data_IF_546238674863
#
_entry.id   IF_546238674863
#
_cell.length_a   1.000
_cell.length_b   1.000
_cell.length_c   1.000
_cell.angle_alpha   90.00
_cell.angle_beta   90.00
_cell.angle_gamma   90.00
#
_symmetry.space_group_name_H-M   'P 1'
#
loop_
_entity.id
_entity.type
_entity.pdbx_description
1 polymer ?
#
# COMPACT_ATOMS: atom_id res chain seq x y z
N UNK A 1 -14.03 1.25 -19.74
CA UNK A 1 -13.35 0.92 -20.73
C UNK A 1 -12.05 0.50 -21.35
N UNK A 2 -11.20 1.36 -20.85
CA UNK A 2 -9.80 1.42 -21.18
C UNK A 2 -9.45 -0.04 -19.90
N UNK A 3 -9.32 -0.05 -19.31
CA UNK A 3 -8.92 -1.30 -18.09
C UNK A 3 -9.05 -2.82 -19.03
N UNK A 4 -10.10 -2.90 -19.61
CA UNK A 4 -10.63 -4.13 -20.61
C UNK A 4 -9.89 -3.96 -21.90
N UNK A 5 -9.87 -2.68 -22.53
CA UNK A 5 -9.31 -2.71 -23.80
C UNK A 5 -7.60 -3.15 -23.63
N UNK A 6 -6.79 -2.95 -22.39
CA UNK A 6 -5.65 -2.91 -22.32
C UNK A 6 -4.98 -4.47 -22.26
N UNK A 7 -6.86 -5.25 -21.98
CA UNK A 7 -6.22 -6.98 -21.19
C UNK A 7 -6.04 -6.90 -20.15
N UNK A 8 -6.17 -5.98 -19.49
CA UNK A 8 -5.31 -6.42 -17.99
C UNK A 8 -6.82 -7.34 -16.84
N UNK A 9 -6.31 -7.97 -16.43
CA UNK A 9 -6.78 -8.89 -15.40
C UNK A 9 -7.13 -8.82 -14.12
N UNK A 10 -6.12 -7.29 -13.63
CA UNK A 10 -5.99 -6.68 -12.57
C UNK A 10 -6.19 -5.39 -12.18
N UNK A 11 -6.85 -4.45 -11.54
CA UNK A 11 -7.34 -3.00 -11.60
C UNK A 11 -6.92 -2.89 -9.80
N UNK A 12 -5.98 -1.47 -9.72
CA UNK A 12 -5.94 -0.98 -8.13
C UNK A 12 -6.59 0.56 -8.34
N UNK A 13 -7.49 0.84 -7.49
CA UNK A 13 -8.58 2.20 -6.90
C UNK A 13 -7.98 2.38 -5.80
N UNK A 14 -7.67 3.35 -5.88
CA UNK A 14 -8.09 4.59 -4.45
C UNK A 14 -9.46 4.93 -3.69
N UNK A 15 -9.51 4.43 -2.55
CA UNK A 15 -10.69 4.47 -1.96
C UNK A 15 -10.33 5.78 -0.74
N UNK A 16 -10.89 7.10 -0.64
CA UNK A 16 -10.58 8.20 0.58
C UNK A 16 -11.96 7.72 1.09
N UNK A 17 -11.24 7.95 2.80
CA UNK A 17 -12.38 7.47 3.21
C UNK A 17 -13.48 8.33 3.82
N UNK A 18 -13.30 9.66 3.44
CA UNK A 18 -14.56 10.50 3.11
C UNK A 18 -15.68 10.13 2.54
N UNK A 19 -15.35 9.02 2.00
CA UNK A 19 -16.18 8.85 0.50
C UNK A 19 -17.18 7.83 1.04
N UNK A 20 -16.57 7.38 1.95
CA UNK A 20 -17.60 6.02 2.32
C UNK A 20 -19.10 6.49 3.14
N UNK A 21 -18.90 8.00 3.52
CA UNK A 21 -20.18 8.52 3.87
C UNK A 21 -20.99 9.52 3.09
N UNK A 22 -20.62 9.56 1.81
CA UNK A 22 -21.10 10.20 0.72
C UNK A 22 -21.88 9.34 -0.50
N UNK A 23 -23.17 8.75 -0.28
CA UNK A 23 -24.34 8.04 -1.27
C UNK A 23 -23.98 8.31 -2.69
N UNK A 24 -23.98 9.10 -3.09
CA UNK A 24 -23.67 9.52 -4.95
C UNK A 24 -22.23 8.89 -4.81
N UNK A 25 -20.79 9.07 -4.18
CA UNK A 25 -19.83 7.94 -3.77
C UNK A 25 -20.01 7.04 -4.24
N UNK A 26 -20.24 6.26 -2.95
CA UNK A 26 -20.23 4.77 -2.66
C UNK A 26 -21.07 4.38 -4.00
N UNK A 27 -22.35 5.07 -4.48
CA UNK A 27 -23.16 4.32 -5.85
C UNK A 27 -22.63 4.40 -7.18
N UNK A 28 -21.43 5.15 -6.94
CA UNK A 28 -20.37 5.36 -8.33
C UNK A 28 -19.77 4.16 -8.06
N UNK A 29 -18.57 4.06 -7.40
CA UNK A 29 -17.65 3.15 -6.88
C UNK A 29 -18.57 1.89 -6.68
N UNK A 30 -19.21 1.23 -6.20
CA UNK A 30 -20.00 0.34 -6.46
C UNK A 30 -20.20 -0.23 -8.11
N UNK A 31 -20.76 0.62 -8.40
CA UNK A 31 -21.04 0.57 -9.73
C UNK A 31 -19.82 0.21 -11.13
N UNK A 32 -18.62 1.13 -10.76
CA UNK A 32 -17.55 0.41 -11.51
C UNK A 32 -16.90 -1.08 -10.26
N UNK A 33 -17.05 -1.17 -9.36
CA UNK A 33 -16.54 -2.71 -8.80
C UNK A 33 -17.40 -3.40 -9.57
N UNK A 34 -18.89 -3.42 -9.41
CA UNK A 34 -19.48 -4.52 -10.38
C UNK A 34 -19.21 -4.69 -11.99
N UNK A 35 -18.83 -3.30 -12.38
CA UNK A 35 -18.19 -3.31 -13.91
C UNK A 35 -17.09 -4.13 -14.24
N UNK A 36 -16.06 -4.13 -12.73
CA UNK A 36 -15.02 -5.04 -13.33
C UNK A 36 -15.34 -6.41 -12.72
N UNK A 37 -16.53 -6.81 -11.36
CA UNK A 37 -16.37 -8.15 -11.68
C UNK A 37 -17.25 -8.82 -12.93
N UNK A 38 -18.28 -8.25 -13.24
CA UNK A 38 -18.36 -8.61 -15.05
C UNK A 38 -17.71 -9.05 -15.77
N UNK A 39 -16.61 -8.06 -15.40
CA UNK A 39 -15.51 -8.68 -16.87
C UNK A 39 -14.37 -9.15 -16.50
N UNK A 40 -14.65 -9.96 -14.94
CA UNK A 40 -13.35 -11.08 -14.52
C UNK A 40 -12.39 -9.98 -13.86
N UNK A 41 -12.43 -9.21 -13.52
CA UNK A 41 -10.82 -8.36 -13.28
C UNK A 41 -10.85 -8.07 -11.87
N UNK A 42 -10.12 -8.47 -11.02
CA UNK A 42 -9.68 -8.40 -9.73
C UNK A 42 -9.02 -7.06 -9.42
N UNK A 43 -9.86 -6.54 -8.21
CA UNK A 43 -10.21 -5.85 -7.68
C UNK A 43 -9.13 -5.33 -6.23
N UNK A 44 -8.17 -4.42 -6.79
CA UNK A 44 -6.84 -3.91 -5.41
C UNK A 44 -7.98 -2.75 -4.85
N UNK A 45 -8.20 -2.55 -3.71
CA UNK A 45 -8.62 -0.75 -2.94
C UNK A 45 -8.16 -0.95 -2.29
N UNK A 46 -7.22 0.55 -2.07
CA UNK A 46 -6.52 0.98 -1.40
C UNK A 46 -7.43 2.50 -0.67
N UNK A 47 -7.09 1.74 0.81
CA UNK A 47 -8.28 2.77 1.66
C UNK A 47 -7.04 3.87 2.02
N UNK A 48 -7.66 4.75 2.01
CA UNK A 48 -7.10 6.48 2.35
C UNK A 48 -7.82 6.73 3.10
N UNK A 49 -7.15 7.61 4.61
CA UNK A 49 -7.60 8.27 5.61
C UNK A 49 -7.54 9.74 5.28
N UNK A 50 -8.14 10.05 4.84
CA UNK A 50 -8.26 11.40 3.93
C UNK A 50 -9.05 12.59 4.61
N UNK A 51 -8.63 13.95 5.00
CA UNK A 51 -8.35 14.94 6.23
C UNK A 51 -10.11 15.08 5.31
N UNK A 52 -10.32 15.16 4.68
CA UNK A 52 -12.28 15.59 4.25
C UNK A 52 -13.18 14.51 5.41
N UNK A 53 -13.09 13.08 5.61
CA UNK A 53 -13.42 12.20 6.36
C UNK A 53 -13.72 12.94 7.99
N UNK A 54 -12.80 14.13 8.36
CA UNK A 54 -13.40 14.69 9.74
C UNK A 54 -14.38 15.41 9.58
N UNK A 55 -15.22 15.72 8.36
CA UNK A 55 -16.62 16.42 8.52
C UNK A 55 -17.35 15.41 8.55
N UNK A 56 -17.41 14.01 8.27
CA UNK A 56 -18.42 13.01 8.88
C UNK A 56 -17.70 12.05 9.99
N UNK A 57 -17.05 12.03 10.22
CA UNK A 57 -16.42 10.73 11.39
C UNK A 57 -14.87 11.10 11.56
N UNK A 58 -15.24 12.49 12.67
CA UNK A 58 -13.63 13.15 12.81
C UNK A 58 -12.77 12.34 13.62
N UNK A 59 -13.70 11.22 13.98
CA UNK A 59 -12.66 10.05 15.27
C UNK A 59 -11.96 9.33 14.58
N UNK A 60 -12.00 9.10 13.05
CA UNK A 60 -10.72 8.24 12.32
C UNK A 60 -9.63 9.07 11.93
N UNK A 61 -9.60 9.82 12.46
CA UNK A 61 -8.62 11.24 12.54
C UNK A 61 -7.60 11.15 13.94
N UNK A 62 -6.12 11.32 13.84
CA UNK A 62 -5.55 11.36 15.01
C UNK A 62 -5.46 12.80 15.34
N UNK A 63 -5.98 13.25 14.74
CA UNK A 63 -5.84 15.08 15.30
C UNK A 63 -6.97 16.04 14.68
N UNK A 64 -7.07 16.69 15.47
CA UNK A 64 -8.37 18.04 15.30
C UNK A 64 -8.11 18.92 14.33
N UNK A 65 -7.22 19.21 13.50
CA UNK A 65 -7.21 20.14 12.53
C UNK A 65 -5.57 19.51 11.65
N UNK A 66 -5.91 20.03 10.23
CA UNK A 66 -5.36 19.41 9.47
C UNK A 66 -4.09 19.65 9.34
N UNK A 67 -2.92 19.21 9.15
CA UNK A 67 -1.51 19.34 8.90
C UNK A 67 -0.98 19.67 7.74
N UNK A 68 -0.07 20.50 7.44
CA UNK A 68 0.73 21.06 6.62
C UNK A 68 1.55 20.01 6.09
N UNK A 69 1.77 19.59 4.64
CA UNK A 69 2.30 18.74 3.86
C UNK A 69 1.84 17.18 4.13
N UNK A 70 0.60 16.79 4.93
CA UNK A 70 0.10 15.67 4.95
C UNK A 70 -1.02 15.65 4.10
N UNK A 71 -0.75 14.31 3.37
CA UNK A 71 -1.71 13.87 2.26
C UNK A 71 -2.53 12.93 2.95
N UNK A 72 -2.18 11.92 3.75
CA UNK A 72 -3.23 11.10 4.21
C UNK A 72 -2.65 11.21 5.94
N UNK A 73 -3.10 10.35 6.40
CA UNK A 73 -3.49 10.10 7.63
C UNK A 73 -3.30 8.78 8.24
N UNK A 74 -2.56 8.39 9.66
CA UNK A 74 -2.76 7.47 9.81
C UNK A 74 -4.25 7.17 10.46
N UNK A 75 -4.88 5.60 10.86
CA UNK A 75 -6.60 5.43 11.18
C UNK A 75 -6.07 5.72 12.77
N UNK A 76 -7.07 6.60 13.61
CA UNK A 76 -6.84 7.25 14.94
C UNK A 76 -7.13 5.49 15.92
N UNK A 77 -6.08 4.93 16.54
CA UNK A 77 -5.98 4.34 17.34
C UNK A 77 -5.87 4.70 18.72
N UNK A 78 -5.48 6.05 18.77
CA UNK A 78 -5.01 6.70 20.36
C UNK A 78 -5.85 6.68 20.93
N UNK A 79 -7.54 6.68 20.87
CA UNK A 79 -8.04 6.03 21.77
C UNK A 79 -9.57 5.36 21.45
N UNK A 80 -10.32 4.75 21.99
CA UNK A 80 -11.32 3.72 21.81
C UNK A 80 -12.34 3.78 20.51
N UNK A 81 -12.23 5.44 20.66
CA UNK A 81 -13.27 5.72 19.82
C UNK A 81 -13.49 5.81 18.57
N UNK A 82 -11.81 6.57 18.08
CA UNK A 82 -11.11 6.06 17.05
C UNK A 82 -11.01 4.54 16.59
N UNK A 83 -10.80 3.42 17.24
CA UNK A 83 -10.62 2.41 16.76
C UNK A 83 -12.04 1.43 16.69
N UNK A 84 -13.16 1.87 17.28
CA UNK A 84 -14.73 1.98 17.00
C UNK A 84 -15.02 2.76 15.71
N UNK A 85 -14.34 3.74 15.31
CA UNK A 85 -14.82 4.71 14.00
C UNK A 85 -14.18 3.46 12.85
N UNK A 86 -12.73 2.96 13.27
CA UNK A 86 -12.22 2.34 12.09
C UNK A 86 -12.95 1.31 12.20
N UNK A 87 -13.88 0.04 12.73
CA UNK A 87 -14.76 -0.99 12.45
C UNK A 87 -16.25 -0.47 12.15
N UNK A 88 -16.47 0.12 12.55
CA UNK A 88 -17.91 1.41 11.88
C UNK A 88 -17.89 1.58 10.50
N UNK A 89 -16.31 2.15 10.04
CA UNK A 89 -16.33 2.91 8.68
C UNK A 89 -15.60 1.53 7.62
N UNK A 90 -14.99 0.41 8.30
CA UNK A 90 -14.67 -0.97 7.17
C UNK A 90 -15.98 -1.69 7.57
N UNK A 91 -17.04 -1.66 8.00
CA UNK A 91 -18.27 -2.64 8.35
C UNK A 91 -19.29 -1.88 7.08
N UNK A 92 -19.40 -0.18 6.91
CA UNK A 92 -19.58 0.30 5.77
C UNK A 92 -19.59 -0.44 4.52
N UNK A 93 -17.98 -0.42 4.12
CA UNK A 93 -17.28 -0.43 3.11
C UNK A 93 -17.10 -2.47 3.05
N UNK A 94 -17.19 -3.09 3.84
CA UNK A 94 -17.20 -4.69 3.86
C UNK A 94 -18.75 -4.96 3.49
N UNK A 95 -19.86 -4.67 4.03
CA UNK A 95 -20.65 -4.53 3.97
C UNK A 95 -21.14 -4.11 2.17
N UNK A 96 -20.71 -2.86 1.98
CA UNK A 96 -21.22 -2.42 0.52
C UNK A 96 -20.40 -3.76 -0.75
N UNK A 97 -19.27 -3.83 -0.46
CA UNK A 97 -18.44 -3.50 -1.58
C UNK A 97 -17.20 -5.10 -1.06
N UNK A 98 -17.68 -5.78 -0.03
CA UNK A 98 -16.81 -7.29 0.42
C UNK A 98 -16.57 -8.13 -0.54
N UNK A 99 -17.70 -8.28 -1.56
CA UNK A 99 -17.94 -9.72 -2.50
C UNK A 99 -16.80 -9.21 -3.51
N UNK A 100 -16.74 -8.12 -3.92
CA UNK A 100 -16.49 -7.36 -4.97
C UNK A 100 -14.60 -6.93 -5.02
N UNK A 101 -14.64 -6.52 -3.67
CA UNK A 101 -13.33 -6.34 -3.76
C UNK A 101 -12.36 -7.52 -3.15
N UNK A 102 -11.35 -8.32 -3.71
CA UNK A 102 -10.37 -9.51 -3.56
C UNK A 102 -8.91 -8.44 -2.69
N UNK A 103 -8.84 -7.58 -2.73
CA UNK A 103 -7.04 -7.29 -2.06
C UNK A 103 -7.74 -5.97 -1.46
N UNK A 104 -7.92 -5.72 -0.44
CA UNK A 104 -7.94 -4.59 0.36
C UNK A 104 -6.21 -3.74 1.12
N UNK A 105 -5.63 -2.92 0.21
CA UNK A 105 -4.24 -2.36 0.92
C UNK A 105 -4.43 -1.12 2.24
N UNK A 106 -4.57 -0.92 3.25
CA UNK A 106 -4.70 -0.53 4.84
C UNK A 106 -3.48 0.36 4.70
N UNK A 107 -3.92 2.05 4.37
CA UNK A 107 -3.09 2.83 4.21
C UNK A 107 -2.53 3.07 2.97
N UNK A 108 -1.54 4.29 3.10
CA UNK A 108 -0.52 4.06 1.81
C UNK A 108 0.84 4.53 2.68
N UNK A 109 1.87 3.87 2.17
CA UNK A 109 3.39 4.55 2.47
C UNK A 109 3.33 4.09 3.81
N UNK A 110 3.06 3.16 4.43
CA UNK A 110 2.86 3.21 6.10
C UNK A 110 4.31 3.39 6.90
N UNK A 111 5.71 3.51 5.83
CA UNK A 111 6.65 3.49 6.70
C UNK A 111 6.92 5.32 6.20
N UNK A 112 6.43 6.06 5.83
CA UNK A 112 6.01 7.33 5.90
C UNK A 112 5.71 8.30 6.41
N UNK A 113 5.53 8.13 7.70
CA UNK A 113 4.32 8.88 8.89
C UNK A 113 4.49 10.24 8.85
N UNK A 114 5.36 11.29 8.06
CA UNK A 114 5.26 12.47 8.24
C UNK A 114 4.92 12.87 6.78
N UNK A 115 3.68 12.15 5.34
CA UNK A 115 3.47 12.45 4.47
C UNK A 115 2.09 11.88 4.14
N UNK A 116 2.14 9.87 4.30
CA UNK A 116 1.78 9.27 3.71
C UNK A 116 0.69 8.59 4.70
N UNK A 117 1.48 8.69 6.06
CA UNK A 117 0.57 8.00 7.07
C UNK A 117 0.51 8.49 8.52
N UNK A 118 0.00 10.06 8.71
CA UNK A 118 0.50 10.92 9.00
C UNK A 118 -0.09 10.22 10.97
N UNK A 119 0.55 10.03 12.12
CA UNK A 119 0.19 9.95 13.59
C UNK A 119 0.48 10.87 14.59
N UNK A 120 1.15 11.44 13.92
CA UNK A 120 2.10 12.37 15.08
C UNK A 120 3.29 12.02 15.51
N UNK A 121 4.07 12.39 15.46
CA UNK A 121 5.65 12.17 16.21
C UNK A 121 5.56 10.98 17.79
N UNK A 122 5.73 9.67 17.18
CA UNK A 122 6.20 9.30 18.08
C UNK A 122 7.32 7.95 17.60
N UNK A 123 7.85 7.36 18.55
CA UNK A 123 8.87 5.70 18.67
C UNK A 123 8.27 5.13 17.45
N UNK A 124 9.09 4.36 16.75
CA UNK A 124 9.17 3.59 16.14
C UNK A 124 7.78 2.30 16.61
N UNK A 125 8.58 1.93 17.73
CA UNK A 125 7.50 0.84 18.31
C UNK A 125 6.43 1.13 18.50
N UNK A 126 6.02 2.13 19.34
CA UNK A 126 4.96 2.49 19.27
C UNK A 126 4.04 3.15 18.18
N UNK A 127 4.82 3.61 16.94
CA UNK A 127 3.66 3.93 16.11
C UNK A 127 3.25 2.76 14.91
N UNK A 128 4.48 1.44 15.22
CA UNK A 128 3.92 0.08 14.81
C UNK A 128 3.05 -0.39 15.84
N UNK A 129 2.81 -0.33 16.78
CA UNK A 129 1.65 -0.77 17.36
C UNK A 129 0.41 -0.03 17.05
N UNK A 130 0.24 0.92 17.38
CA UNK A 130 -0.74 1.87 16.81
C UNK A 130 -1.03 1.38 14.93
N UNK A 131 -0.49 1.28 14.09
CA UNK A 131 -0.90 1.06 12.62
C UNK A 131 -0.92 -0.72 13.04
N UNK A 132 -0.34 -1.72 13.35
CA UNK A 132 -1.03 -3.03 13.91
C UNK A 132 -2.26 -2.96 14.53
N UNK A 133 -2.69 -2.49 15.44
CA UNK A 133 -4.49 -1.84 15.68
C UNK A 133 -5.38 -1.71 14.59
N UNK A 134 -4.88 -0.72 14.07
CA UNK A 134 -5.69 -0.26 12.82
C UNK A 134 -5.59 -1.52 11.68
N UNK A 135 -4.68 -1.63 11.23
CA UNK A 135 -4.70 -2.79 10.66
C UNK A 135 -5.51 -4.14 10.81
N UNK A 136 -5.11 -4.82 12.09
CA UNK A 136 -5.76 -5.54 12.33
C UNK A 136 -7.71 -5.68 12.76
N UNK A 137 -8.00 -4.32 13.12
CA UNK A 137 -9.08 -3.77 13.05
C UNK A 137 -10.14 -4.03 11.63
N UNK A 138 -8.77 -3.40 10.46
CA UNK A 138 -9.90 -3.86 9.36
C UNK A 138 -9.63 -5.44 9.15
N UNK A 139 -8.32 -5.85 8.95
CA UNK A 139 -8.35 -7.54 8.83
C UNK A 139 -9.28 -8.09 9.26
N UNK A 140 -9.64 -8.17 10.33
CA UNK A 140 -10.59 -9.15 11.31
C UNK A 140 -12.41 -8.44 10.62
N UNK A 141 -12.58 -7.19 10.55
CA UNK A 141 -13.38 -6.76 9.70
C UNK A 141 -14.13 -7.56 8.07
N UNK A 142 -13.01 -7.52 7.54
CA UNK A 142 -12.65 -7.69 5.95
C UNK A 142 -12.99 -9.49 5.90
N UNK A 143 -12.13 -9.79 6.73
CA UNK A 143 -12.12 -11.38 6.69
C UNK A 143 -13.25 -11.69 7.53
N UNK A 144 -13.87 -11.56 8.50
CA UNK A 144 -15.11 -11.52 8.68
C UNK A 144 -16.40 -11.59 7.64
N UNK A 145 -16.30 -10.37 6.85
CA UNK A 145 -17.43 -10.85 5.82
C UNK A 145 -16.84 -11.38 4.83
N UNK A 146 -15.52 -11.09 4.29
CA UNK A 146 -15.52 -12.12 3.10
C UNK A 146 -13.80 -13.15 3.59
N UNK A 147 -13.89 -14.39 3.88
CA UNK A 147 -12.40 -14.66 4.51
C UNK A 147 -11.26 -14.99 3.29
N UNK A 148 -12.12 -15.14 2.18
CA UNK A 148 -10.99 -15.15 1.29
C UNK A 148 -10.49 -14.13 0.59
N UNK A 149 -10.97 -12.89 0.51
CA UNK A 149 -10.51 -11.06 1.03
C UNK A 149 -9.15 -11.82 1.18
N UNK A 150 -7.98 -10.89 0.80
CA UNK A 150 -6.32 -11.15 1.06
C UNK A 150 -6.48 -9.38 1.59
N UNK A 151 -5.91 -8.86 2.31
CA UNK A 151 -5.85 -7.43 3.13
C UNK A 151 -3.70 -7.24 3.39
N UNK A 152 -3.48 -6.08 2.51
CA UNK A 152 -1.87 -6.02 2.68
C UNK A 152 -1.43 -4.19 3.49
N UNK A 153 -0.47 -4.75 3.89
CA UNK A 153 0.58 -3.79 4.52
C UNK A 153 1.19 -3.09 3.61
N UNK A 154 0.77 -1.63 3.04
CA UNK A 154 1.78 -0.57 1.93
C UNK A 154 3.17 -0.29 2.58
N UNK A 155 3.89 -0.29 1.90
CA UNK A 155 5.44 -0.03 1.83
C UNK A 155 6.02 0.84 1.04
N UNK A 156 6.82 1.89 0.73
CA UNK A 156 7.72 2.92 -0.20
C UNK A 156 9.03 1.67 -0.17
N UNK A 157 9.39 2.08 -1.20
CA UNK A 157 10.89 1.21 -1.55
C UNK A 157 12.03 1.39 -0.62
N UNK A 158 11.90 2.90 0.33
CA UNK A 158 13.14 2.78 1.71
C UNK A 158 12.67 1.65 2.14
N UNK A 159 13.95 1.11 1.87
CA UNK A 159 14.46 -0.57 2.67
C UNK A 159 15.08 -0.26 4.31
N UNK A 160 16.63 0.10 4.18
CA UNK A 160 17.43 0.38 5.34
C UNK A 160 17.79 2.45 4.88
N UNK A 161 16.49 2.93 4.68
CA UNK A 161 17.12 4.43 4.72
C UNK A 161 15.47 5.61 4.72
N UNK A 162 16.27 6.59 4.25
CA UNK A 162 15.18 8.00 4.72
C UNK A 162 14.07 8.16 6.29
N UNK A 163 15.51 7.95 7.13
CA UNK A 163 14.77 8.04 8.85
C UNK A 163 14.45 9.34 9.01
N UNK A 164 13.71 9.86 9.10
CA UNK A 164 13.37 11.33 9.87
C UNK A 164 12.58 10.84 11.23
N UNK A 165 13.36 11.13 12.67
CA UNK A 165 13.29 10.22 14.01
C UNK A 165 11.60 10.76 13.93
N UNK A 166 10.85 10.00 14.39
CA UNK A 166 9.42 10.15 15.00
C UNK A 166 8.47 10.17 13.90
N UNK A 167 8.93 10.16 12.71
CA UNK A 167 8.00 10.17 11.79
C UNK A 167 8.59 8.96 10.13
N UNK A 168 9.59 8.94 10.11
CA UNK A 168 9.81 8.06 9.01
C UNK A 168 11.27 6.93 9.39
N UNK A 169 10.69 5.52 8.61
CA UNK A 169 11.57 4.43 9.55
C UNK A 169 11.61 3.56 8.20
N UNK A 170 12.61 3.17 8.06
CA UNK A 170 13.20 2.35 7.19
C UNK A 170 12.35 1.31 7.24
N UNK A 171 12.08 -0.16 6.11
CA UNK A 171 11.00 -0.95 6.09
C UNK A 171 11.79 -2.30 7.13
N UNK A 172 12.69 -2.44 6.82
CA UNK A 172 13.72 -2.84 7.58
C UNK A 172 13.84 -3.13 9.01
N UNK A 173 13.75 -1.98 9.56
CA UNK A 173 13.31 -1.78 11.13
C UNK A 173 11.94 -1.83 11.32
N UNK A 174 10.68 -1.32 10.60
CA UNK A 174 9.45 -1.57 10.83
C UNK A 174 8.81 -2.90 10.39
N UNK A 175 9.05 -3.45 9.53
CA UNK A 175 8.81 -4.75 9.21
C UNK A 175 8.90 -5.96 9.93
N UNK A 176 9.98 -6.25 11.05
CA UNK A 176 10.04 -7.38 12.09
C UNK A 176 9.11 -6.95 13.21
N UNK A 177 8.58 -5.67 13.42
CA UNK A 177 8.18 -5.44 14.67
C UNK A 177 6.54 -5.18 13.83
N UNK A 178 5.63 -4.86 13.14
CA UNK A 178 4.84 -5.60 12.57
C UNK A 178 4.25 -7.00 12.61
N UNK A 179 5.15 -7.44 11.95
CA UNK A 179 5.31 -9.50 11.65
C UNK A 179 5.39 -9.34 12.85
N UNK A 180 5.60 -9.52 14.37
CA UNK A 180 5.83 -9.91 15.97
C UNK A 180 4.49 -9.90 16.01
N UNK A 181 3.60 -8.31 15.68
CA UNK A 181 2.13 -7.41 16.30
C UNK A 181 1.13 -8.43 15.77
N UNK A 182 1.32 -9.13 14.30
CA UNK A 182 0.36 -9.27 13.47
C UNK A 182 0.69 -10.90 12.73
N UNK A 183 1.70 -11.44 13.44
CA UNK A 183 2.03 -12.95 13.21
C UNK A 183 1.01 -13.87 12.97
N UNK A 184 -0.21 -13.92 13.36
CA UNK A 184 -1.02 -14.79 13.47
C UNK A 184 -2.33 -14.74 12.50
N UNK A 185 -2.06 -13.48 11.39
CA UNK A 185 -2.42 -13.03 10.50
C UNK A 185 -2.03 -13.36 9.17
N UNK A 186 -2.92 -13.68 7.95
CA UNK A 186 -2.06 -13.66 6.89
C UNK A 186 -2.07 -12.35 5.32
N UNK A 187 -1.67 -11.35 6.48
CA UNK A 187 -1.38 -10.38 6.04
C UNK A 187 -0.08 -10.62 4.31
N UNK A 188 -0.61 -9.79 3.24
CA UNK A 188 0.30 -9.28 2.54
C UNK A 188 0.83 -8.13 2.75
N UNK A 189 1.83 -7.96 1.51
CA UNK A 189 2.68 -7.25 1.21
C UNK A 189 2.32 -6.40 -0.05
N UNK A 190 2.07 -4.81 -0.01
CA UNK A 190 2.08 -4.07 -1.22
C UNK A 190 2.77 -3.24 -1.28
N UNK A 191 4.20 -3.21 -1.94
CA UNK A 191 5.20 -2.52 -2.19
C UNK A 191 5.31 -1.56 -3.15
N UNK A 192 5.59 -0.77 -3.31
CA UNK A 192 5.92 0.34 -3.97
C UNK A 192 7.59 0.51 -4.54
N UNK A 193 7.35 0.25 -6.02
CA UNK A 193 8.69 -0.05 -6.93
C UNK A 193 9.29 0.85 -7.62
N UNK A 194 9.24 1.91 -7.12
CA UNK A 194 9.41 3.28 -7.73
C UNK A 194 10.84 3.09 -7.90
N UNK A 195 11.39 4.11 -9.39
CA UNK A 195 12.97 4.48 -9.05
C UNK A 195 13.42 5.12 -8.35
N UNK A 196 14.71 4.65 -8.22
CA UNK A 196 15.31 5.69 -7.21
C UNK A 196 15.44 7.28 -7.15
N UNK A 197 15.08 8.06 -8.08
CA UNK A 197 14.44 9.18 -8.24
C UNK A 197 13.95 9.34 -9.56
N UNK A 198 12.53 9.98 -8.82
CA UNK A 198 11.34 10.06 -9.51
C UNK A 198 11.72 10.80 -11.12
N UNK A 199 12.25 11.33 -11.40
CA UNK A 199 12.48 12.49 -12.61
C UNK A 199 13.65 11.42 -13.60
N UNK A 200 14.23 10.32 -12.88
CA UNK A 200 14.45 9.65 -14.73
C UNK A 200 14.38 8.14 -14.21
N UNK A 201 13.46 7.90 -15.71
CA UNK A 201 12.81 6.64 -15.30
C UNK A 201 13.79 5.00 -15.43
N UNK A 202 14.81 5.46 -15.63
CA UNK A 202 15.67 4.10 -15.65
C UNK A 202 16.41 3.53 -14.29
N UNK A 203 15.69 2.77 -13.74
CA UNK A 203 15.94 2.06 -12.23
C UNK A 203 17.28 1.57 -12.49
N UNK A 204 17.47 0.58 -13.98
CA UNK A 204 18.88 -0.30 -14.06
C UNK A 204 19.62 0.72 -13.58
N UNK A 205 19.89 2.10 -13.64
CA UNK A 205 21.18 2.96 -13.33
C UNK A 205 21.24 3.27 -11.45
N UNK A 206 20.23 3.03 -10.95
CA UNK A 206 20.18 3.19 -9.50
C UNK A 206 21.45 3.03 -8.62
N UNK A 207 22.02 3.90 -8.11
CA UNK A 207 22.90 3.65 -7.44
C UNK A 207 23.05 2.83 -6.09
N UNK A 208 21.84 3.40 -4.93
CA UNK A 208 21.60 2.83 -4.24
C UNK A 208 20.91 1.49 -3.88
N UNK A 209 20.62 1.21 -4.90
CA UNK A 209 20.10 0.00 -4.95
C UNK A 209 20.87 -1.53 -5.23
N UNK A 210 21.29 -2.37 -4.00
CA UNK A 210 21.99 -3.34 -4.07
C UNK A 210 21.69 -4.46 -4.06
N UNK A 211 22.60 -5.21 -4.19
CA UNK A 211 21.98 -6.95 -4.46
C UNK A 211 22.38 -7.15 -3.20
N UNK A 212 22.03 -6.52 -1.76
CA UNK A 212 22.95 -6.93 -0.83
C UNK A 212 21.42 -6.95 0.11
N UNK A 213 20.97 -7.67 1.14
CA UNK A 213 20.16 -7.51 2.27
C UNK A 213 20.37 -5.80 3.04
N UNK A 214 21.15 -5.16 3.17
CA UNK A 214 21.20 -4.44 4.27
C UNK A 214 21.02 -3.09 2.73
N UNK A 215 20.90 -3.13 1.44
CA UNK A 215 20.59 -2.16 0.97
C UNK A 215 19.77 -0.87 1.15
N UNK A 216 20.00 0.18 0.96
CA UNK A 216 19.16 1.84 1.21
C UNK A 216 17.63 1.53 0.28
N UNK A 217 17.61 0.84 -0.57
CA UNK A 217 16.21 0.52 -1.65
C UNK A 217 16.38 -0.50 -1.96
N UNK A 218 14.85 -1.10 -2.50
CA UNK A 218 14.38 -1.82 -2.95
C UNK A 218 13.48 -1.77 -3.88
N UNK A 219 13.96 -1.87 -5.39
CA UNK A 219 12.92 -1.65 -6.33
C UNK A 219 13.00 -2.77 -7.56
N UNK A 220 12.51 -2.55 -8.53
CA UNK A 220 12.68 -3.78 -9.77
C UNK A 220 13.79 -4.44 -9.98
N UNK A 221 15.43 -3.56 -9.52
CA UNK A 221 16.49 -3.84 -9.74
C UNK A 221 17.12 -4.94 -9.06
N UNK A 222 16.29 -4.89 -7.95
CA UNK A 222 16.68 -6.19 -6.65
C UNK A 222 15.42 -6.63 -5.43
N UNK A 223 14.36 -6.50 -6.49
CA UNK A 223 13.60 -6.65 -5.76
C UNK A 223 13.12 -8.59 -5.20
N UNK A 224 14.12 -9.34 -5.49
CA UNK A 224 14.50 -10.65 -4.92
C UNK A 224 15.13 -10.34 -3.40
N UNK A 225 16.19 -9.97 -2.78
CA UNK A 225 16.59 -8.77 -1.77
C UNK A 225 14.95 -8.78 -0.62
N UNK A 226 13.76 -8.26 -1.79
CA UNK A 226 12.55 -8.50 -0.38
C UNK A 226 12.02 -10.24 -0.01
N UNK A 227 12.10 -10.32 -1.17
CA UNK A 227 11.25 -12.16 -1.46
C UNK A 227 11.88 -12.95 -1.01
N UNK A 228 13.59 -12.63 -0.69
CA UNK A 228 14.49 -13.65 0.03
C UNK A 228 14.09 -13.38 1.50
N UNK A 229 13.75 -12.24 2.06
CA UNK A 229 13.29 -11.75 3.45
C UNK A 229 12.46 -12.32 4.25
N UNK A 230 11.34 -12.26 2.86
CA UNK A 230 9.82 -12.37 3.32
C UNK A 230 10.26 -14.10 3.34
N UNK A 231 10.97 -15.22 2.39
CA UNK A 231 11.11 -16.48 3.21
C UNK A 231 11.59 -16.73 4.17
N UNK A 232 12.11 -16.08 5.07
CA UNK A 232 12.92 -16.50 6.61
C UNK A 232 11.56 -16.76 7.12
N UNK A 233 11.92 -17.86 8.10
CA UNK A 233 11.12 -18.57 8.72
C UNK A 233 10.37 -17.33 9.52
N UNK A 234 10.54 -16.88 10.27
CA UNK A 234 9.97 -15.86 11.07
C UNK A 234 8.92 -15.21 10.10
N UNK A 235 9.17 -14.63 9.04
CA UNK A 235 8.36 -14.08 7.74
C UNK A 235 7.32 -15.01 7.36
N UNK A 236 6.90 -16.26 7.37
CA UNK A 236 6.15 -16.96 6.62
C UNK A 236 4.63 -16.33 7.48
N UNK A 237 3.50 -16.49 6.65
CA UNK A 237 2.23 -16.72 7.17
C UNK A 237 1.72 -17.53 8.44
N UNK A 238 1.15 -17.78 8.84
CA UNK A 238 0.44 -18.64 9.75
C UNK A 238 0.33 -20.20 8.97
N UNK A 239 0.22 -20.37 8.04
CA UNK A 239 0.44 -21.48 7.50
C UNK A 239 1.54 -21.66 6.82
N UNK A 240 3.10 -21.57 6.49
CA UNK A 240 4.17 -21.84 6.86
C UNK A 240 4.49 -21.32 4.78
N UNK A 241 3.42 -20.03 4.84
CA UNK A 241 3.76 -19.80 3.06
C UNK A 241 4.32 -18.93 3.32
N UNK A 242 5.39 -18.33 2.07
CA UNK A 242 5.60 -16.79 1.69
C UNK A 242 4.09 -16.13 1.92
N UNK A 243 4.31 -14.46 2.33
CA UNK A 243 3.28 -13.81 2.53
C UNK A 243 2.93 -13.51 0.73
N UNK A 244 1.53 -13.37 0.91
CA UNK A 244 1.36 -12.44 -0.92
C UNK A 244 2.26 -11.21 -0.97
N UNK A 245 2.49 -10.95 -2.15
CA UNK A 245 3.32 -9.48 -2.50
C UNK A 245 2.64 -9.20 -3.88
N UNK A 246 2.22 -7.78 -4.02
CA UNK A 246 1.44 -7.19 -4.96
C UNK A 246 2.43 -6.09 -5.20
N UNK A 247 2.92 -5.08 -6.52
CA UNK A 247 3.98 -4.09 -6.63
C UNK A 247 2.52 -3.12 -7.06
N UNK A 248 1.81 -2.54 -5.68
CA UNK A 248 0.64 -1.96 -5.86
C UNK A 248 1.02 -0.27 -6.51
N UNK A 249 1.78 0.30 -6.68
CA UNK A 249 2.71 1.10 -7.02
C UNK A 249 3.70 1.04 -7.48
N UNK A 250 3.71 1.94 -8.68
CA UNK A 250 5.35 2.00 -9.28
C UNK A 250 5.21 2.79 -10.74
N UNK A 251 5.93 4.10 -11.21
CA UNK A 251 5.78 4.72 -12.31
C UNK A 251 6.80 5.14 -12.99
N UNK A 252 6.92 5.65 -14.11
CA UNK A 252 8.35 5.84 -14.65
C UNK A 252 7.77 7.70 -15.56
N UNK A 253 8.60 8.38 -15.31
CA UNK A 253 8.61 9.49 -15.67
C UNK A 253 8.80 9.99 -17.71
N UNK A 254 7.45 10.50 -17.90
CA UNK A 254 8.15 10.54 -19.52
C UNK A 254 9.01 12.00 -19.73
N UNK A 255 9.43 12.47 -18.84
CA UNK A 255 10.16 13.89 -18.55
C UNK A 255 11.17 13.62 -17.48
N UNK A 256 12.56 14.03 -17.96
CA UNK A 256 13.78 13.56 -17.39
C UNK A 256 14.72 14.87 -17.37
N UNK A 257 14.64 16.07 -16.51
CA UNK A 257 15.78 17.01 -16.49
C UNK A 257 17.14 16.40 -16.12
N UNK A 258 17.16 15.16 -15.68
CA UNK A 258 18.76 14.27 -16.07
C UNK A 258 19.26 13.91 -17.08
N UNK A 259 17.71 13.58 -18.55
CA UNK A 259 18.52 13.14 -19.38
C UNK A 259 17.92 14.25 -20.55
N UNK A 260 17.63 15.40 -20.40
CA UNK A 260 17.73 16.44 -21.07
C UNK A 260 15.98 16.79 -21.79
N UNK A 261 15.13 16.06 -21.20
CA UNK A 261 13.66 16.57 -21.27
C UNK A 261 12.94 15.45 -21.76
N UNK A 262 12.12 15.23 -22.72
CA UNK A 262 11.15 14.36 -22.95
C UNK A 262 12.13 12.91 -23.22
N UNK A 263 11.32 11.86 -22.91
CA UNK A 263 12.15 10.51 -22.80
C UNK A 263 11.01 9.62 -22.82
N UNK A 264 9.89 9.28 -23.83
CA UNK A 264 8.92 8.66 -24.13
C UNK A 264 9.72 7.17 -24.51
N UNK A 265 10.51 6.99 -25.08
CA UNK A 265 11.46 5.90 -25.44
C UNK A 265 12.21 5.12 -24.30
N UNK A 266 12.56 5.71 -23.04
CA UNK A 266 13.27 5.50 -22.41
C UNK A 266 12.18 4.98 -20.76
N UNK A 267 11.40 5.96 -20.85
CA UNK A 267 9.80 5.01 -19.91
C UNK A 267 9.43 3.98 -20.84
N UNK A 268 8.91 3.52 -22.20
CA UNK A 268 8.48 2.45 -22.54
C UNK A 268 9.57 1.35 -22.16
N UNK A 269 10.59 1.31 -22.61
CA UNK A 269 11.92 0.40 -22.37
C UNK A 269 11.66 -0.22 -20.83
N UNK A 270 11.50 1.06 -19.74
CA UNK A 270 11.57 0.97 -18.48
C UNK A 270 10.78 0.24 -17.71
N UNK A 271 9.27 0.76 -18.46
CA UNK A 271 8.16 -0.41 -18.09
C UNK A 271 8.42 -1.36 -18.51
N UNK A 272 8.43 -1.93 -19.77
CA UNK A 272 9.13 -2.89 -20.08
C UNK A 272 9.73 -4.02 -19.10
N UNK A 273 10.51 -3.32 -19.20
CA UNK A 273 11.98 -4.50 -18.11
C UNK A 273 11.59 -4.77 -16.77
N UNK A 274 10.60 -3.60 -16.23
CA UNK A 274 9.94 -3.16 -15.01
C UNK A 274 9.07 -4.77 -14.91
N UNK A 275 8.42 -4.63 -15.91
CA UNK A 275 7.01 -5.85 -16.21
C UNK A 275 7.82 -7.35 -16.47
N UNK A 276 8.83 -7.32 -16.80
CA UNK A 276 9.82 -8.60 -16.74
C UNK A 276 10.74 -8.86 -16.05
N UNK A 277 11.03 -7.98 -14.85
CA UNK A 277 11.42 -8.10 -13.58
C UNK A 277 10.29 -8.71 -12.45
N UNK A 278 9.36 -8.10 -12.73
CA UNK A 278 8.34 -8.80 -11.50
C UNK A 278 7.50 -10.25 -11.93
N UNK A 279 7.64 -10.31 -13.38
CA UNK A 279 6.95 -11.37 -13.38
C UNK A 279 7.87 -12.36 -13.93
N UNK A 280 9.32 -12.18 -13.36
CA UNK A 280 10.18 -13.26 -13.39
C UNK A 280 10.64 -13.82 -11.74
N UNK A 281 9.80 -13.18 -11.13
CA UNK A 281 9.81 -13.41 -9.47
C UNK A 281 9.04 -13.82 -9.24
N UNK A 282 8.22 -15.20 -8.52
CA UNK A 282 7.76 -16.33 -8.42
C UNK A 282 7.11 -15.67 -7.74
N UNK A 283 7.02 -14.59 -6.67
CA UNK A 283 6.18 -14.30 -5.84
C UNK A 283 5.59 -13.11 -5.81
N UNK A 284 5.26 -12.26 -7.05
CA UNK A 284 4.59 -11.50 -7.31
C UNK A 284 3.18 -11.55 -8.01
N UNK A 285 2.34 -11.36 -7.33
CA UNK A 285 1.07 -11.43 -7.69
C UNK A 285 0.38 -10.43 -8.17
N UNK A 286 1.07 -9.52 -8.46
CA UNK A 286 0.13 -8.33 -9.05
C UNK A 286 0.95 -7.44 -9.24
N UNK A 287 1.55 -6.35 -10.58
CA UNK A 287 2.18 -5.31 -11.03
C UNK A 287 1.10 -4.27 -11.57
N UNK A 288 1.38 -3.00 -10.75
CA UNK A 288 -0.25 -2.11 -11.30
C UNK A 288 1.05 -0.67 -11.46
N UNK A 289 0.95 -0.14 -12.94
CA UNK A 289 1.30 0.97 -12.89
C UNK A 289 0.54 2.16 -12.64
N UNK A 290 1.12 3.59 -12.14
CA UNK A 290 0.64 4.58 -12.14
C UNK A 290 0.73 5.60 -12.82
#
# INVERSE_FOLDING_TARGET
ADVVEVGASQVVCNFPMSWAFQPNMMNAYGSFLRAMDNAGITVTMIVLNDWNAAAYKPELLPVSAPVAGVSYYGFNTLNEQGVQAIRDTAGILTSNFGNLVSNWVIGNEVNDGQVWNYLGSMDIDTYCSNYATSFRTWYDTIKASNSLARVYMPFDFRWNCGQLEGFKYGVMDMLPRLNALLKDTDYGIAWHAYPETFTDPVFSDDIHVLDTPDTYIINLKNLHVLTDYMQQPDMLSPEGKVRHLILSEQGFTSDSPERGGQVLELQAQSIAEAYQAAKANPYVEGFFLN
#
